data_IF_208580571707
#
_entry.id   IF_208580571707
#
_cell.length_a   1.000
_cell.length_b   1.000
_cell.length_c   1.000
_cell.angle_alpha   90.00
_cell.angle_beta   90.00
_cell.angle_gamma   90.00
#
_symmetry.space_group_name_H-M   'P 1'
#
loop_
_entity.id
_entity.type
_entity.pdbx_description
1 polymer ?
#
# COMPACT_ATOMS: atom_id res chain seq x y z
N UNK A 1 -14.48 17.20 -1.20
CA UNK A 1 -13.48 17.72 -1.46
C UNK A 1 -12.60 16.52 -0.32
N UNK A 2 -12.80 16.53 1.23
CA UNK A 2 -12.27 15.53 1.79
C UNK A 2 -12.14 14.42 1.45
N UNK A 3 -13.09 13.49 0.51
CA UNK A 3 -12.98 12.44 0.07
C UNK A 3 -11.79 12.06 -0.62
N UNK A 4 -11.58 13.18 -1.51
CA UNK A 4 -10.95 13.38 -2.54
C UNK A 4 -9.73 13.00 -2.16
N UNK A 5 -9.30 14.35 -1.31
CA UNK A 5 -8.15 13.96 -0.46
C UNK A 5 -7.58 13.10 0.07
N UNK A 6 -8.22 12.31 0.91
CA UNK A 6 -8.49 10.63 1.43
C UNK A 6 -8.28 9.75 0.41
N UNK A 7 -8.68 9.75 -0.82
CA UNK A 7 -8.58 8.80 -1.85
C UNK A 7 -7.18 8.59 -2.00
N UNK A 8 -6.66 10.37 -2.59
CA UNK A 8 -4.96 10.61 -3.21
C UNK A 8 -4.11 10.31 -2.13
N UNK A 9 -4.54 10.46 -0.92
CA UNK A 9 -3.71 9.62 0.01
C UNK A 9 -3.20 8.55 -0.06
N UNK A 10 -4.42 7.62 -0.14
CA UNK A 10 -4.44 6.12 0.30
C UNK A 10 -3.68 5.76 -0.90
N UNK A 11 -4.45 6.09 -2.49
CA UNK A 11 -2.96 6.00 -3.27
C UNK A 11 -1.82 6.16 -2.84
N UNK A 12 -1.20 7.03 -2.81
CA UNK A 12 0.10 7.26 -2.41
C UNK A 12 0.53 6.62 -1.70
N UNK A 13 -0.03 6.65 -0.54
CA UNK A 13 0.58 5.78 0.28
C UNK A 13 0.55 4.00 -0.29
N UNK A 14 -0.04 3.61 -0.91
CA UNK A 14 0.23 1.98 -1.28
C UNK A 14 0.89 2.37 -2.44
N UNK A 15 0.88 2.82 -3.52
CA UNK A 15 2.41 2.82 -4.05
C UNK A 15 3.27 3.18 -3.69
N UNK A 16 3.84 3.85 -2.79
CA UNK A 16 5.07 3.88 -2.10
C UNK A 16 5.64 2.49 -1.40
N UNK A 17 4.68 1.67 -0.81
CA UNK A 17 4.93 0.59 -0.07
C UNK A 17 5.07 -0.92 -1.30
N UNK A 18 4.46 -0.54 -2.19
CA UNK A 18 4.39 -1.43 -2.90
C UNK A 18 6.05 -1.25 -4.22
N UNK A 19 6.52 -0.34 -4.03
CA UNK A 19 8.01 0.36 -4.78
C UNK A 19 8.99 -0.23 -4.12
N UNK A 20 8.73 0.03 -2.90
CA UNK A 20 9.61 -0.43 -1.67
C UNK A 20 9.90 -2.19 -1.31
N UNK A 21 8.38 -2.57 -0.82
CA UNK A 21 8.62 -3.70 -1.58
C UNK A 21 9.47 -4.71 -2.31
N UNK A 22 8.51 -3.83 -4.05
CA UNK A 22 9.28 -4.39 -5.38
C UNK A 22 10.78 -4.53 -5.44
N UNK A 23 11.48 -3.11 -5.05
CA UNK A 23 13.05 -2.82 -4.84
C UNK A 23 13.39 -3.93 -3.92
N UNK A 24 12.66 -3.99 -2.62
CA UNK A 24 13.66 -5.23 -1.93
C UNK A 24 13.03 -6.79 -2.32
N UNK A 25 12.29 -6.85 -3.42
CA UNK A 25 12.14 -8.26 -3.81
C UNK A 25 13.64 -8.82 -4.80
N UNK A 26 13.85 -7.52 -5.99
CA UNK A 26 14.47 -7.88 -6.73
C UNK A 26 16.04 -7.42 -6.44
N UNK A 27 16.37 -7.09 -5.32
CA UNK A 27 17.37 -7.07 -4.46
C UNK A 27 17.58 -8.03 -3.65
N UNK A 28 16.95 -8.84 -3.04
CA UNK A 28 16.75 -9.90 -2.81
C UNK A 28 17.22 -11.06 -3.76
N UNK A 29 16.63 -11.30 -4.64
CA UNK A 29 16.95 -11.93 -6.04
C UNK A 29 18.30 -11.62 -6.27
N UNK A 30 18.67 -10.79 -7.06
CA UNK A 30 19.93 -10.00 -7.31
C UNK A 30 21.30 -10.62 -6.09
N UNK A 31 20.72 -10.83 -4.52
CA UNK A 31 21.96 -11.26 -3.98
C UNK A 31 21.69 -12.84 -4.11
N UNK A 32 20.80 -13.68 -4.08
CA UNK A 32 20.61 -14.77 -4.57
C UNK A 32 21.08 -15.34 -5.68
N UNK A 33 21.01 -15.42 -6.55
CA UNK A 33 21.80 -15.61 -7.81
C UNK A 33 23.41 -15.16 -7.93
N UNK A 34 23.75 -14.22 -7.49
CA UNK A 34 25.50 -13.78 -7.28
C UNK A 34 25.72 -15.27 -6.54
N UNK A 35 24.84 -15.23 -5.04
CA UNK A 35 25.41 -17.02 -4.28
C UNK A 35 25.20 -17.91 -5.23
N UNK A 36 24.18 -18.09 -6.46
CA UNK A 36 24.67 -19.17 -7.03
C UNK A 36 25.71 -19.19 -7.88
N UNK A 37 26.12 -18.29 -8.29
CA UNK A 37 27.41 -17.63 -9.02
C UNK A 37 28.63 -18.63 -8.60
N UNK A 38 28.66 -17.90 -7.63
CA UNK A 38 29.86 -17.59 -6.45
C UNK A 38 29.95 -18.89 -5.84
N UNK A 39 29.16 -20.18 -6.00
CA UNK A 39 28.80 -21.52 -5.59
C UNK A 39 29.58 -22.72 -6.88
N UNK A 40 29.27 -21.94 -8.00
CA UNK A 40 29.15 -22.21 -9.64
C UNK A 40 31.04 -21.99 -9.54
N UNK A 41 31.54 -20.88 -9.60
CA UNK A 41 33.00 -20.71 -9.60
C UNK A 41 33.53 -20.91 -8.62
N UNK A 42 33.42 -21.46 -7.37
CA UNK A 42 34.07 -22.54 -6.43
C UNK A 42 34.49 -23.84 -6.49
N UNK A 43 33.06 -24.24 -7.36
CA UNK A 43 32.84 -25.66 -8.03
C UNK A 43 34.49 -25.81 -8.87
N UNK A 44 34.10 -24.54 -9.81
CA UNK A 44 35.29 -24.71 -11.04
C UNK A 44 36.68 -24.43 -10.73
N UNK A 45 36.90 -23.41 -9.86
CA UNK A 45 37.98 -23.32 -9.47
C UNK A 45 38.69 -24.67 -8.72
N UNK A 46 37.92 -25.24 -7.77
CA UNK A 46 38.71 -26.75 -7.19
C UNK A 46 38.60 -27.51 -8.19
N UNK A 47 37.39 -27.99 -9.05
CA UNK A 47 37.87 -28.77 -10.35
C UNK A 47 39.09 -28.34 -11.04
N UNK A 48 39.47 -27.21 -11.39
CA UNK A 48 40.57 -26.75 -11.95
C UNK A 48 41.78 -27.18 -11.56
N UNK A 49 41.55 -26.67 -10.09
CA UNK A 49 43.17 -26.66 -9.14
C UNK A 49 43.33 -28.55 -8.42
N UNK A 50 42.16 -29.22 -8.46
CA UNK A 50 42.42 -30.80 -8.63
C UNK A 50 42.65 -31.50 -10.02
N UNK A 51 42.31 -30.98 -11.24
CA UNK A 51 42.76 -31.46 -12.18
C UNK A 51 44.40 -31.03 -12.19
N UNK A 52 44.90 -30.06 -12.15
CA UNK A 52 45.97 -29.27 -11.82
C UNK A 52 47.20 -30.41 -10.98
N UNK A 53 46.47 -30.52 -9.75
CA UNK A 53 47.40 -31.18 -8.97
C UNK A 53 47.51 -33.04 -9.56
N UNK A 54 46.46 -33.80 -10.12
CA UNK A 54 46.45 -34.79 -10.47
C UNK A 54 47.34 -34.66 -11.67
N UNK A 55 47.52 -34.05 -13.04
CA UNK A 55 47.92 -34.62 -14.13
C UNK A 55 49.38 -33.25 -14.60
N UNK A 56 49.68 -32.11 -13.32
CA UNK A 56 50.35 -31.35 -13.30
C UNK A 56 50.70 -30.28 -14.89
N UNK A 57 49.47 -30.45 -15.68
CA UNK A 57 49.14 -29.90 -16.53
C UNK A 57 48.82 -28.64 -16.47
N UNK A 58 49.48 -27.28 -17.56
CA UNK A 58 49.70 -26.28 -16.83
C UNK A 58 47.89 -25.65 -17.89
N UNK A 59 47.37 -26.49 -18.64
CA UNK A 59 46.02 -26.07 -19.39
C UNK A 59 44.62 -25.82 -18.23
N UNK A 60 45.03 -26.31 -16.76
CA UNK A 60 44.11 -26.16 -15.87
C UNK A 60 43.97 -24.62 -15.26
N UNK A 61 45.37 -24.04 -15.27
CA UNK A 61 45.43 -23.11 -14.75
C UNK A 61 45.31 -21.74 -15.09
N UNK A 62 45.00 -21.62 -16.02
CA UNK A 62 43.80 -20.31 -16.67
C UNK A 62 42.64 -20.11 -16.67
N UNK A 63 41.67 -21.42 -16.58
CA UNK A 63 40.60 -21.41 -15.87
C UNK A 63 40.29 -21.20 -15.00
N UNK A 64 41.15 -21.59 -13.30
CA UNK A 64 41.04 -22.02 -12.25
C UNK A 64 41.54 -20.41 -11.87
N UNK A 65 42.65 -19.46 -12.82
CA UNK A 65 42.47 -18.08 -12.79
C UNK A 65 41.49 -17.43 -13.01
N UNK A 66 40.82 -17.65 -13.65
CA UNK A 66 39.48 -17.09 -14.32
C UNK A 66 38.26 -17.20 -12.62
N UNK A 67 38.32 -18.62 -12.61
CA UNK A 67 37.08 -18.75 -11.36
C UNK A 67 37.49 -17.99 -9.92
N UNK A 68 39.13 -17.99 -10.29
CA UNK A 68 39.39 -17.62 -8.35
C UNK A 68 38.95 -15.66 -8.71
N UNK A 69 39.14 -15.27 -10.07
CA UNK A 69 39.05 -14.14 -10.09
C UNK A 69 37.40 -13.23 -9.39
N UNK A 70 36.60 -14.23 -10.49
CA UNK A 70 34.91 -14.19 -11.07
C UNK A 70 34.69 -14.28 -9.60
N UNK A 71 35.03 -15.20 -8.08
CA UNK A 71 35.16 -15.48 -6.97
C UNK A 71 34.83 -13.93 -6.10
N UNK A 72 35.90 -13.33 -6.30
CA UNK A 72 36.78 -11.96 -6.00
C UNK A 72 35.82 -11.08 -5.69
N UNK A 73 35.35 -11.17 -7.36
CA UNK A 73 34.81 -9.81 -7.72
C UNK A 73 32.95 -10.23 -7.41
N UNK A 74 32.56 -11.38 -6.98
CA UNK A 74 31.22 -11.91 -6.55
C UNK A 74 31.44 -11.55 -5.29
N UNK A 75 32.33 -11.75 -4.75
CA UNK A 75 32.40 -11.41 -3.17
C UNK A 75 32.48 -10.38 -2.66
N UNK A 76 33.38 -9.19 -3.83
CA UNK A 76 33.11 -7.92 -3.39
C UNK A 76 31.78 -7.57 -3.61
N UNK A 77 31.20 -8.06 -5.09
CA UNK A 77 29.77 -6.96 -4.81
C UNK A 77 28.53 -7.65 -4.22
N UNK A 78 28.83 -9.24 -3.90
CA UNK A 78 27.62 -9.83 -2.59
C UNK A 78 27.93 -8.66 -1.06
N UNK A 79 29.45 -8.99 -0.71
CA UNK A 79 29.51 -7.48 0.39
C UNK A 79 28.53 -6.01 0.15
N UNK A 80 28.70 -5.45 -0.97
CA UNK A 80 28.37 -4.16 -1.31
C UNK A 80 26.50 -4.81 -1.32
N UNK A 81 26.12 -5.25 -1.61
CA UNK A 81 24.52 -5.73 -1.45
C UNK A 81 24.41 -5.92 0.11
N UNK A 82 25.04 -6.73 0.48
CA UNK A 82 24.64 -7.20 1.92
C UNK A 82 25.04 -6.05 3.12
N UNK A 83 25.53 -4.50 3.02
CA UNK A 83 26.12 -4.02 3.60
C UNK A 83 25.48 -3.59 4.75
N UNK A 84 24.36 -3.83 4.71
CA UNK A 84 23.02 -3.61 5.90
C UNK A 84 22.87 -4.81 6.92
N UNK A 85 23.13 -6.16 6.25
CA UNK A 85 23.10 -7.34 6.76
C UNK A 85 24.38 -7.58 7.49
N UNK A 86 24.17 -7.69 8.96
CA UNK A 86 25.41 -7.91 9.50
C UNK A 86 26.22 -9.48 9.91
N UNK A 87 24.62 -10.45 10.04
CA UNK A 87 24.81 -11.64 9.47
C UNK A 87 25.31 -11.82 8.21
N UNK A 88 24.83 -11.61 7.27
CA UNK A 88 25.69 -12.26 5.90
C UNK A 88 26.96 -11.42 5.68
N UNK A 89 27.58 -10.10 6.23
CA UNK A 89 29.01 -9.92 6.38
C UNK A 89 29.70 -10.58 7.02
N UNK A 90 29.10 -11.05 7.85
CA UNK A 90 29.73 -12.83 8.59
C UNK A 90 30.11 -13.78 7.70
N UNK A 91 28.69 -13.88 7.26
CA UNK A 91 28.96 -15.22 6.17
C UNK A 91 29.65 -15.21 5.50
N UNK A 92 30.23 -14.21 4.68
CA UNK A 92 30.69 -13.88 3.71
C UNK A 92 32.23 -13.68 3.66
N UNK A 93 32.68 -13.14 4.90
CA UNK A 93 33.91 -12.96 5.45
C UNK A 93 34.51 -14.32 6.18
N UNK A 94 33.58 -14.97 6.58
CA UNK A 94 34.21 -16.47 6.78
C UNK A 94 34.49 -17.44 5.45
N UNK A 95 33.63 -16.99 4.54
CA UNK A 95 33.48 -17.78 2.91
C UNK A 95 34.54 -16.75 2.31
N UNK A 96 35.45 -15.55 2.62
CA UNK A 96 36.25 -15.21 1.86
C UNK A 96 37.54 -15.92 2.38
N UNK A 97 37.74 -15.71 3.51
CA UNK A 97 38.40 -16.39 4.13
C UNK A 97 38.94 -17.90 3.67
N UNK A 98 37.96 -18.83 3.74
CA UNK A 98 37.91 -20.40 3.34
C UNK A 98 38.62 -19.94 1.77
N UNK A 99 38.26 -19.32 1.05
CA UNK A 99 38.85 -19.31 -0.30
C UNK A 99 40.23 -19.05 -0.30
N UNK A 100 40.42 -18.00 0.49
CA UNK A 100 42.08 -17.91 0.51
C UNK A 100 43.11 -18.81 1.22
N UNK A 101 42.40 -19.34 1.95
CA UNK A 101 42.80 -20.58 2.51
C UNK A 101 43.09 -21.99 1.76
N UNK A 102 42.01 -22.27 1.21
CA UNK A 102 41.99 -23.21 0.32
C UNK A 102 42.05 -23.76 -1.02
N UNK A 103 41.64 -22.41 -1.22
CA UNK A 103 41.52 -22.69 -3.24
C UNK A 103 43.00 -22.03 -3.30
N UNK A 104 43.60 -20.79 -2.83
CA UNK A 104 44.41 -20.21 -3.26
C UNK A 104 45.91 -20.87 -3.04
N UNK A 105 46.38 -21.61 -4.45
CA UNK A 105 47.70 -21.83 -4.12
C UNK A 105 49.06 -21.30 -5.09
N UNK A 106 50.54 -21.94 -5.20
CA UNK A 106 51.22 -21.62 -5.73
C UNK A 106 51.51 -22.82 -6.23
N UNK A 107 51.84 -23.17 -8.11
CA UNK A 107 51.92 -24.11 -8.74
C UNK A 107 53.51 -24.48 -8.42
N UNK A 108 54.15 -23.61 -8.31
CA UNK A 108 55.75 -23.76 -7.96
C UNK A 108 55.79 -24.63 -6.63
N UNK A 109 55.17 -24.29 -5.75
CA UNK A 109 55.16 -25.43 -4.18
C UNK A 109 54.00 -26.83 -4.66
N UNK A 110 53.59 -26.60 -5.65
CA UNK A 110 52.71 -28.10 -5.44
C UNK A 110 54.19 -28.78 -6.35
N UNK A 111 54.29 -28.50 -7.76
CA UNK A 111 55.10 -29.28 -8.50
C UNK A 111 56.65 -28.56 -8.29
N UNK A 112 57.69 -28.53 -7.10
CA UNK A 112 58.75 -27.96 -6.85
C UNK A 112 59.64 -28.82 -7.99
N UNK A 113 60.73 -28.07 -9.24
CA UNK A 113 61.10 -28.66 -9.77
C UNK A 113 60.53 -30.07 -11.05
N UNK A 114 59.61 -29.47 -11.35
CA UNK A 114 58.82 -30.81 -12.44
C UNK A 114 58.63 -32.15 -12.04
N UNK A 115 58.63 -32.00 -10.78
CA UNK A 115 58.62 -33.64 -9.86
C UNK A 115 56.67 -34.22 -10.06
N UNK A 116 56.47 -34.63 -10.70
CA UNK A 116 55.08 -35.45 -10.33
C UNK A 116 55.04 -35.71 -8.94
N UNK A 117 53.76 -35.33 -8.40
CA UNK A 117 53.14 -35.65 -6.94
C UNK A 117 53.05 -37.39 -6.85
N UNK A 118 53.57 -37.81 -5.79
CA UNK A 118 53.06 -39.48 -5.56
C UNK A 118 51.62 -39.31 -5.34
N UNK A 119 51.17 -40.91 -5.52
CA UNK A 119 49.88 -41.01 -5.62
C UNK A 119 49.53 -40.65 -4.31
N UNK A 120 50.27 -40.77 -3.37
CA UNK A 120 50.10 -40.84 -1.57
C UNK A 120 49.41 -39.35 -1.53
N UNK A 121 50.21 -38.55 -2.12
CA UNK A 121 50.60 -37.05 -1.61
C UNK A 121 49.17 -36.20 -2.64
N UNK A 122 49.19 -36.89 -3.78
CA UNK A 122 47.64 -37.11 -4.55
C UNK A 122 46.17 -37.27 -3.45
N UNK A 123 46.31 -38.60 -3.52
CA UNK A 123 44.93 -39.02 -2.70
C UNK A 123 44.72 -37.76 -1.61
N UNK A 124 45.94 -37.37 -0.72
CA UNK A 124 45.44 -36.69 0.71
C UNK A 124 45.04 -35.45 -0.05
N UNK A 125 46.18 -34.80 -0.76
CA UNK A 125 45.25 -33.39 -1.46
C UNK A 125 43.92 -33.18 -2.22
N UNK A 126 43.53 -34.09 -2.77
CA UNK A 126 42.00 -34.56 -3.29
C UNK A 126 41.19 -34.58 -1.90
N UNK A 127 41.38 -35.59 -0.86
CA UNK A 127 40.68 -35.82 0.06
C UNK A 127 40.05 -34.25 0.92
N UNK A 128 41.41 -33.68 1.49
CA UNK A 128 41.25 -32.38 1.84
C UNK A 128 40.22 -31.34 0.95
N UNK A 129 40.75 -31.45 -0.18
CA UNK A 129 40.11 -30.32 -0.81
C UNK A 129 38.62 -30.92 -0.77
N UNK A 130 38.06 -31.83 -1.15
CA UNK A 130 36.63 -32.90 -0.83
C UNK A 130 35.87 -31.81 0.62
N UNK A 131 36.59 -32.22 1.47
CA UNK A 131 36.38 -31.76 2.81
C UNK A 131 35.86 -30.30 3.28
N UNK A 132 37.06 -29.61 2.41
CA UNK A 132 36.94 -28.23 2.57
C UNK A 132 35.76 -27.51 1.47
N UNK A 133 35.47 -28.13 0.39
CA UNK A 133 34.65 -27.67 -0.37
C UNK A 133 33.29 -27.74 0.07
N UNK A 134 33.30 -28.95 0.94
CA UNK A 134 32.23 -28.98 1.50
C UNK A 134 31.59 -28.06 3.02
N UNK A 135 32.56 -27.68 2.99
CA UNK A 135 32.28 -26.51 4.36
C UNK A 135 32.19 -25.55 3.84
N UNK A 136 32.67 -24.84 2.37
CA UNK A 136 31.98 -23.61 1.99
C UNK A 136 30.92 -23.77 0.88
N UNK A 137 30.48 -24.71 0.77
CA UNK A 137 28.74 -25.17 0.30
C UNK A 137 28.25 -25.16 1.73
N UNK A 138 28.62 -25.31 2.19
CA UNK A 138 27.38 -25.39 3.61
C UNK A 138 27.53 -23.64 4.58
N UNK A 139 28.28 -23.02 3.96
CA UNK A 139 28.65 -21.67 4.74
C UNK A 139 27.54 -21.02 3.25
N UNK A 140 27.69 -21.25 2.25
CA UNK A 140 27.08 -20.57 0.94
C UNK A 140 25.52 -20.75 1.18
N UNK A 141 25.46 -22.73 1.43
CA UNK A 141 24.15 -22.98 1.49
C UNK A 141 23.16 -22.23 3.10
N UNK A 142 23.92 -21.87 3.83
CA UNK A 142 23.24 -21.38 5.02
C UNK A 142 22.90 -19.79 4.47
N UNK A 143 24.22 -18.87 3.87
CA UNK A 143 23.82 -17.70 3.69
C UNK A 143 22.25 -17.77 2.93
N UNK A 144 22.16 -18.66 1.73
CA UNK A 144 21.59 -18.78 1.11
C UNK A 144 20.06 -18.74 1.22
N UNK A 145 19.97 -19.76 2.63
CA UNK A 145 18.75 -20.28 3.23
C UNK A 145 18.12 -18.59 3.85
N UNK A 146 19.06 -18.40 4.63
CA UNK A 146 18.33 -17.09 5.52
C UNK A 146 18.23 -16.02 4.55
N UNK A 147 18.79 -16.02 3.27
CA UNK A 147 18.15 -14.60 2.42
C UNK A 147 16.93 -14.87 1.99
N UNK A 148 16.31 -16.66 1.86
CA UNK A 148 15.14 -17.27 1.21
C UNK A 148 14.01 -16.58 2.23
N UNK A 149 14.40 -17.05 3.66
CA UNK A 149 14.06 -16.90 4.46
C UNK A 149 13.17 -15.36 4.44
N UNK A 150 14.14 -14.21 4.74
CA UNK A 150 14.32 -13.00 4.82
C UNK A 150 12.95 -12.82 3.37
N UNK A 151 13.27 -13.11 2.03
CA UNK A 151 12.46 -12.99 1.43
C UNK A 151 11.10 -13.14 1.18
N UNK A 152 10.73 -14.47 2.07
CA UNK A 152 9.55 -15.46 2.15
C UNK A 152 8.63 -14.88 3.52
N UNK A 153 9.62 -13.95 4.39
CA UNK A 153 8.91 -13.52 5.40
C UNK A 153 8.28 -12.14 5.20
N UNK A 154 8.95 -11.31 4.11
CA UNK A 154 8.79 -10.15 3.65
C UNK A 154 7.54 -10.02 2.12
N UNK A 155 7.60 -11.73 1.82
CA UNK A 155 6.72 -11.61 0.93
C UNK A 155 4.95 -12.12 1.58
N UNK A 156 5.17 -12.18 2.71
CA UNK A 156 4.10 -12.74 3.30
C UNK A 156 3.69 -11.65 4.30
N UNK A 157 4.34 -10.77 5.01
CA UNK A 157 3.92 -9.48 5.45
C UNK A 157 3.66 -8.17 3.93
N UNK A 158 3.98 -8.76 2.68
CA UNK A 158 3.24 -7.85 2.23
C UNK A 158 1.62 -7.90 1.23
N UNK A 159 1.83 -9.75 1.25
CA UNK A 159 0.46 -10.14 1.08
C UNK A 159 -0.95 -9.80 1.77
N UNK A 160 -0.45 -9.34 3.15
CA UNK A 160 -0.88 -9.83 4.34
C UNK A 160 -1.33 -8.41 4.52
N UNK A 161 -0.81 -6.94 3.65
CA UNK A 161 -0.80 -5.77 3.89
C UNK A 161 -1.81 -5.45 2.26
N UNK A 162 -1.39 -6.32 1.66
CA UNK A 162 -2.99 -5.89 0.27
C UNK A 162 -4.18 -6.37 0.79
N UNK A 163 -4.16 -7.70 1.29
CA UNK A 163 -5.61 -8.03 1.42
C UNK A 163 -6.30 -6.98 2.83
N UNK A 164 -5.38 -6.17 3.71
CA UNK A 164 -6.11 -5.21 4.88
C UNK A 164 -6.34 -4.11 3.85
N UNK A 165 -5.39 -3.83 3.00
CA UNK A 165 -5.38 -2.21 2.10
C UNK A 165 -7.10 -2.48 1.42
N UNK A 166 -7.02 -3.92 0.50
CA UNK A 166 -8.21 -3.91 0.23
C UNK A 166 -9.20 -4.02 0.29
N UNK A 167 -9.79 -4.55 1.98
CA UNK A 167 -11.09 -4.44 3.27
C UNK A 167 -10.83 -3.17 3.70
N UNK A 168 -9.57 -2.08 3.60
CA UNK A 168 -10.12 -1.09 4.07
C UNK A 168 -10.52 0.02 2.67
N UNK A 169 -10.20 -0.46 1.71
CA UNK A 169 -10.76 0.29 0.72
C UNK A 169 -12.25 0.53 0.12
N UNK A 170 -12.23 -1.18 0.22
CA UNK A 170 -13.48 -1.49 0.25
C UNK A 170 -14.80 -1.50 1.07
N UNK A 171 -14.48 -1.00 2.82
CA UNK A 171 -14.83 -0.15 3.51
C UNK A 171 -15.31 1.06 2.94
N UNK A 172 -14.48 1.69 2.33
CA UNK A 172 -14.36 3.33 2.00
C UNK A 172 -15.32 3.84 0.80
N UNK A 173 -15.41 2.44 0.08
CA UNK A 173 -16.07 3.06 -1.19
C UNK A 173 -17.71 3.01 -1.00
N UNK A 174 -17.56 1.62 0.31
CA UNK A 174 -19.21 1.32 0.87
C UNK A 174 -20.29 2.51 0.97
N UNK A 175 -18.97 2.93 2.54
CA UNK A 175 -19.47 4.73 3.29
C UNK A 175 -19.44 5.67 2.41
N UNK A 176 -18.65 6.12 1.24
CA UNK A 176 -19.26 6.72 0.33
C UNK A 176 -19.90 7.10 -0.08
N UNK A 177 -20.25 5.38 -0.74
CA UNK A 177 -22.17 5.28 -1.68
C UNK A 177 -22.68 5.52 -0.72
N UNK A 178 -22.78 5.21 0.72
CA UNK A 178 -23.79 5.44 1.16
C UNK A 178 -23.97 6.85 1.66
N UNK A 179 -22.84 7.51 1.97
CA UNK A 179 -22.86 9.04 2.18
C UNK A 179 -23.65 9.57 0.64
N UNK A 180 -23.22 9.84 0.09
CA UNK A 180 -24.00 9.89 -1.48
C UNK A 180 -25.42 9.42 -1.61
N UNK A 181 -26.19 8.25 -1.41
CA UNK A 181 -27.60 7.49 -1.25
C UNK A 181 -28.26 9.07 -0.36
N UNK A 182 -27.54 8.95 0.90
CA UNK A 182 -28.19 9.75 1.99
C UNK A 182 -28.95 11.32 1.43
N UNK A 183 -27.18 11.90 1.01
CA UNK A 183 -27.59 13.34 0.31
C UNK A 183 -28.84 13.35 -0.56
N UNK A 184 -28.44 11.90 -1.48
CA UNK A 184 -30.04 12.37 -3.31
C UNK A 184 -30.76 12.59 -2.47
N UNK A 185 -31.11 11.30 -1.03
CA UNK A 185 -32.27 11.26 -0.18
C UNK A 185 -32.81 12.78 0.05
N UNK A 186 -31.61 13.37 0.81
CA UNK A 186 -31.99 14.67 1.61
C UNK A 186 -32.74 15.21 0.29
N UNK A 187 -31.95 15.49 -0.54
CA UNK A 187 -31.90 16.63 -1.43
C UNK A 187 -33.70 16.39 -2.28
N UNK A 188 -33.85 15.33 -2.55
CA UNK A 188 -35.33 14.42 -3.18
C UNK A 188 -36.19 15.01 -1.99
N UNK A 189 -35.97 15.03 -0.88
CA UNK A 189 -36.93 15.47 0.57
C UNK A 189 -36.96 16.77 0.63
N UNK A 190 -35.82 17.46 0.24
CA UNK A 190 -36.09 19.07 0.10
C UNK A 190 -36.71 19.52 -0.84
N UNK A 191 -36.99 18.83 -2.47
CA UNK A 191 -37.42 19.02 -3.39
C UNK A 191 -38.82 19.04 -3.11
N UNK A 192 -39.54 18.38 -2.19
CA UNK A 192 -40.94 18.03 -1.72
C UNK A 192 -41.23 19.11 -1.12
N UNK A 193 -40.70 20.30 0.00
CA UNK A 193 -40.99 21.23 0.81
C UNK A 193 -40.86 22.71 -0.09
N UNK A 194 -40.80 22.29 -1.23
CA UNK A 194 -40.77 23.68 -2.08
C UNK A 194 -41.91 23.81 -3.31
N UNK A 195 -43.58 22.65 -2.53
CA UNK A 195 -44.58 23.82 -3.00
C UNK A 195 -45.00 25.00 -2.72
N UNK A 196 -44.60 25.80 -3.96
CA UNK A 196 -45.57 26.87 -3.81
C UNK A 196 -46.60 26.83 -3.71
N UNK A 197 -47.31 27.56 -2.55
CA UNK A 197 -48.73 27.58 -2.48
C UNK A 197 -49.35 28.78 -2.85
N UNK A 198 -49.80 28.67 -4.44
CA UNK A 198 -50.68 29.94 -5.24
C UNK A 198 -52.21 30.03 -4.04
N UNK A 199 -51.79 31.25 -3.82
CA UNK A 199 -52.83 32.26 -3.11
C UNK A 199 -53.54 33.20 -4.05
N UNK A 200 -54.77 33.35 -4.27
CA UNK A 200 -55.14 34.02 -4.63
C UNK A 200 -55.12 35.79 -3.91
N UNK A 201 -54.84 36.62 -4.26
CA UNK A 201 -54.61 37.87 -4.16
C UNK A 201 -55.92 39.07 -3.98
N UNK A 202 -57.20 38.41 -4.26
CA UNK A 202 -58.39 38.86 -4.02
C UNK A 202 -59.06 38.30 -2.97
N UNK A 203 -59.50 36.63 -2.60
CA UNK A 203 -59.79 36.33 -2.16
C UNK A 203 -59.30 35.57 -0.45
N UNK A 204 -57.50 35.72 -0.94
CA UNK A 204 -57.24 34.97 -0.01
C UNK A 204 -57.06 33.65 -0.06
N UNK A 205 -58.02 33.15 -0.80
CA UNK A 205 -58.06 31.50 -1.07
C UNK A 205 -56.68 30.52 -1.45
N UNK A 206 -56.74 29.40 -1.14
CA UNK A 206 -55.44 28.98 -1.15
C UNK A 206 -55.88 27.76 -2.63
N UNK A 207 -54.93 27.44 -3.54
CA UNK A 207 -55.07 26.39 -4.74
C UNK A 207 -54.71 25.60 -4.46
N UNK A 208 -55.36 24.63 -4.03
CA UNK A 208 -55.02 23.10 -3.66
C UNK A 208 -55.74 22.03 -4.20
N UNK A 209 -54.96 21.12 -5.03
CA UNK A 209 -55.55 19.74 -6.06
C UNK A 209 -56.64 20.59 -6.14
N UNK A 210 -56.01 21.82 -7.46
CA UNK A 210 -56.79 22.15 -8.81
C UNK A 210 -58.02 22.93 -8.02
N UNK A 211 -58.39 23.05 -6.59
CA UNK A 211 -59.42 23.57 -6.03
C UNK A 211 -59.44 24.84 -5.21
N UNK A 212 -59.94 26.03 -5.10
CA UNK A 212 -59.61 27.07 -4.36
C UNK A 212 -60.73 26.62 -2.93
N UNK A 213 -59.19 26.77 -2.32
CA UNK A 213 -60.19 26.20 -0.49
C UNK A 213 -59.61 27.50 0.66
N UNK A 214 -60.20 27.53 1.56
CA UNK A 214 -60.02 28.85 2.54
C UNK A 214 -58.61 28.55 2.83
N UNK A 215 -58.01 29.13 3.69
CA UNK A 215 -56.49 28.87 4.14
C UNK A 215 -56.64 27.85 5.17
N UNK A 216 -57.81 28.20 6.09
CA UNK A 216 -58.20 27.39 7.71
C UNK A 216 -58.66 25.57 6.89
N UNK A 217 -58.97 25.99 5.89
CA UNK A 217 -59.15 24.55 5.31
C UNK A 217 -57.65 23.67 4.85
N UNK A 218 -57.48 24.51 4.03
CA UNK A 218 -55.65 24.02 3.53
C UNK A 218 -54.68 23.62 4.25
N UNK A 219 -54.88 24.67 5.56
CA UNK A 219 -53.48 24.09 6.70
C UNK A 219 -54.61 22.54 7.66
N UNK A 220 -55.66 22.54 7.53
CA UNK A 220 -56.03 21.56 8.13
C UNK A 220 -55.95 20.28 7.29
N UNK A 221 -55.76 19.95 6.14
CA UNK A 221 -55.80 19.20 4.82
C UNK A 221 -53.95 18.88 4.47
N UNK A 222 -53.52 19.74 4.94
CA UNK A 222 -52.33 19.44 4.02
C UNK A 222 -51.65 19.19 5.34
N UNK A 223 -51.53 19.75 6.70
CA UNK A 223 -50.82 19.97 7.94
C UNK A 223 -51.35 19.12 8.94
N UNK A 224 -52.70 19.34 8.83
CA UNK A 224 -53.08 18.33 10.60
C UNK A 224 -53.42 19.63 11.04
N UNK A 225 -53.39 21.08 10.99
CA UNK A 225 -53.34 22.22 11.62
C UNK A 225 -54.94 22.92 12.06
N UNK A 226 -55.45 22.85 12.94
CA UNK A 226 -56.89 23.61 13.79
C UNK A 226 -56.51 24.76 13.83
N UNK A 227 -57.20 25.83 12.59
CA UNK A 227 -57.02 26.82 13.13
C UNK A 227 -58.19 27.28 13.86
N UNK A 228 -57.72 28.38 14.58
CA UNK A 228 -59.27 29.03 15.65
C UNK A 228 -59.25 30.64 15.03
N UNK A 229 -60.04 31.50 15.07
CA UNK A 229 -60.31 32.79 14.61
C UNK A 229 -60.56 33.48 15.67
N UNK A 230 -59.64 34.32 15.71
CA UNK A 230 -59.89 35.20 17.10
C UNK A 230 -59.88 36.93 16.42
N UNK A 231 -60.51 37.80 17.08
CA UNK A 231 -59.98 39.42 16.78
C UNK A 231 -58.62 39.92 17.07
N UNK A 232 -58.19 40.66 16.60
CA UNK A 232 -56.87 41.09 17.17
C UNK A 232 -57.49 42.36 18.37
N UNK A 233 -56.78 42.60 19.17
CA UNK A 233 -56.61 43.85 19.75
C UNK A 233 -57.50 45.00 19.07
N UNK A 234 -56.29 45.25 17.69
CA UNK A 234 -56.40 46.65 17.04
C UNK A 234 -57.67 46.32 16.14
N UNK A 235 -57.94 45.21 15.81
CA UNK A 235 -59.13 44.79 14.97
C UNK A 235 -60.20 45.24 15.58
N UNK A 236 -60.36 45.04 16.85
CA UNK A 236 -61.79 44.97 18.01
C UNK A 236 -61.92 46.27 18.31
N UNK A 237 -60.81 47.00 18.65
CA UNK A 237 -60.95 48.54 18.58
C UNK A 237 -61.67 49.75 17.61
N UNK A 238 -60.42 48.82 16.00
CA UNK A 238 -61.08 49.90 15.26
C UNK A 238 -62.78 49.46 14.53
N UNK A 239 -63.25 48.08 14.92
CA UNK A 239 -64.35 48.15 14.67
C UNK A 239 -65.77 48.75 15.66
N UNK A 240 -65.08 48.72 17.16
CA UNK A 240 -65.72 50.01 18.00
C UNK A 240 -65.87 51.06 17.68
N UNK A 241 -64.92 51.66 17.24
CA UNK A 241 -64.67 52.74 16.73
C UNK A 241 -65.79 53.11 15.97
N UNK A 242 -65.52 52.25 14.95
CA UNK A 242 -66.93 52.32 13.52
C UNK A 242 -68.34 52.11 14.29
N UNK A 243 -68.34 51.60 15.09
CA UNK A 243 -69.88 51.41 15.73
C UNK A 243 -70.21 52.79 16.18
N UNK A 244 -69.22 53.35 17.12
CA UNK A 244 -69.48 54.42 17.69
C UNK A 244 -70.13 55.72 17.03
N UNK A 245 -68.93 55.70 15.53
CA UNK A 245 -69.25 56.79 14.82
C UNK A 245 -70.85 56.48 13.63
N UNK A 246 -71.43 55.01 13.76
CA UNK A 246 -73.10 54.94 13.09
C UNK A 246 -73.35 55.31 14.27
N UNK A 247 -73.51 55.37 15.25
CA UNK A 247 -74.17 55.73 16.76
C UNK A 247 -74.28 56.89 16.93
N UNK A 248 -73.61 57.69 16.49
CA UNK A 248 -73.73 59.01 16.51
C UNK A 248 -75.07 59.99 16.11
N UNK A 249 -76.16 60.05 16.67
CA UNK A 249 -77.18 60.56 16.14
C UNK A 249 -77.38 62.06 15.90
N UNK A 250 -77.76 62.23 14.18
CA UNK A 250 -77.62 63.17 12.99
C UNK A 250 -78.20 64.49 14.06
N UNK A 251 -77.36 65.54 14.63
CA UNK A 251 -77.41 66.73 15.34
C UNK A 251 -77.87 67.58 13.83
N UNK A 252 -79.12 67.73 12.41
CA UNK A 252 -78.93 68.19 11.63
C UNK A 252 -79.78 69.33 13.06
N UNK A 253 -79.75 70.88 12.49
CA UNK A 253 -80.12 71.71 12.99
C UNK A 253 -81.92 72.05 12.98
N UNK A 254 -82.50 72.79 13.55
CA UNK A 254 -83.92 73.15 12.80
C UNK A 254 -84.16 74.26 11.92
N UNK A 255 -84.61 74.22 10.68
CA UNK A 255 -84.99 75.24 10.02
C UNK A 255 -85.45 76.61 10.69
N UNK A 256 -85.04 77.35 10.14
CA UNK A 256 -85.63 78.94 10.84
C UNK A 256 -87.16 78.92 10.09
#
# INVERSE_FOLDING_TARGET
MLALLAMTWLVHQTGGQFNNSFNYVMHTYKVLDMFEQTQAQIVDAEANQRGFFLTGRPEYLEPYQHAMQAIHDDLGDLKKLTSNDPLQQRNLATLEKMVEEELVFDPATVFPAGQMPTNASVVTLTERGKVKLEHMRRVLFEAHEQQQQALSKHQQAAEDDVVSNQLMSLVLIVAVAMALVMVLVILLRLEKLQEFVTVCAWTGQVKFQGQWLRLDEYLKKQFGISVSHSLSQEAAEKMMREIEALNRPDKSPPPA
#
